data_IF_296779365940
#
_entry.id   IF_296779365940
#
_cell.length_a   1.000
_cell.length_b   1.000
_cell.length_c   1.000
_cell.angle_alpha   90.00
_cell.angle_beta   90.00
_cell.angle_gamma   90.00
#
_symmetry.space_group_name_H-M   'P 1'
#
loop_
_entity.id
_entity.type
_entity.pdbx_description
1 polymer ?
#
# COMPACT_ATOMS: atom_id res chain seq x y z
N UNK A 1 26.93 4.73 -18.15
CA UNK A 1 26.57 3.71 -17.34
C UNK A 1 24.87 3.28 -18.16
N UNK A 2 24.47 2.46 -19.77
CA UNK A 2 23.13 2.35 -19.82
C UNK A 2 22.62 1.13 -19.50
N UNK A 3 21.27 1.36 -18.79
CA UNK A 3 21.05 0.58 -17.91
C UNK A 3 19.97 -0.26 -19.05
N UNK A 4 20.16 -1.37 -19.31
CA UNK A 4 19.05 -2.07 -20.52
C UNK A 4 17.75 -2.42 -19.63
N UNK A 5 16.61 -1.73 -20.60
CA UNK A 5 15.43 -2.18 -20.26
C UNK A 5 15.05 -1.30 -19.07
N UNK A 6 15.18 -0.53 -18.48
CA UNK A 6 14.96 0.51 -16.85
C UNK A 6 13.72 1.47 -17.68
N UNK A 7 13.83 1.68 -19.23
CA UNK A 7 13.66 2.91 -19.49
C UNK A 7 11.87 2.65 -19.86
N UNK A 8 11.23 1.86 -19.81
CA UNK A 8 9.63 1.65 -20.07
C UNK A 8 9.16 1.06 -18.91
N UNK A 9 9.62 0.31 -17.68
CA UNK A 9 9.38 -0.13 -16.54
C UNK A 9 8.71 0.85 -15.73
N UNK A 10 9.84 1.89 -15.46
CA UNK A 10 9.88 2.84 -14.96
C UNK A 10 8.59 3.88 -15.05
N UNK A 11 8.40 3.98 -16.30
CA UNK A 11 7.29 5.31 -16.72
C UNK A 11 6.23 4.94 -16.04
N UNK A 12 5.66 6.30 -15.89
CA UNK A 12 4.58 6.40 -14.58
C UNK A 12 3.31 5.87 -15.24
N UNK A 13 3.20 5.85 -16.61
CA UNK A 13 2.01 5.21 -17.43
C UNK A 13 2.25 3.77 -17.39
N UNK A 14 3.03 3.34 -17.01
CA UNK A 14 2.96 1.90 -16.59
C UNK A 14 3.55 0.94 -15.14
N UNK A 15 2.87 2.58 -14.26
CA UNK A 15 3.24 1.86 -12.72
C UNK A 15 2.24 1.21 -12.06
N UNK A 16 2.98 0.11 -11.79
CA UNK A 16 1.91 -0.75 -10.74
C UNK A 16 1.46 -0.11 -9.50
N UNK A 17 0.62 -1.12 -9.09
CA UNK A 17 0.20 -0.47 -7.50
C UNK A 17 1.07 -1.19 -6.39
N UNK A 18 1.88 -0.03 -5.51
CA UNK A 18 2.81 -0.36 -4.91
C UNK A 18 2.82 -1.15 -3.13
N UNK A 19 3.88 -1.63 -2.56
CA UNK A 19 3.39 -2.88 -1.49
C UNK A 19 2.30 -1.86 -0.58
N UNK A 20 3.12 -0.39 -0.08
CA UNK A 20 2.35 -0.04 1.06
C UNK A 20 0.68 -0.09 0.61
N UNK A 21 0.51 0.13 -0.42
CA UNK A 21 -0.99 0.57 -1.27
C UNK A 21 -1.71 -0.99 -0.62
N UNK A 22 -1.01 -1.65 -1.23
CA UNK A 22 -1.41 -3.82 -0.80
C UNK A 22 -1.81 -4.10 0.25
N UNK A 23 -0.51 -3.41 1.24
CA UNK A 23 -0.59 -3.87 2.55
C UNK A 23 -1.75 -3.33 3.43
N UNK A 24 -2.15 -2.11 2.78
CA UNK A 24 -3.05 -1.09 3.25
C UNK A 24 -4.53 -1.55 2.63
N UNK A 25 -5.12 -2.65 1.57
CA UNK A 25 -5.96 -3.67 0.88
C UNK A 25 -6.40 -4.65 1.94
N UNK A 26 -4.96 -5.30 2.39
CA UNK A 26 -4.63 -6.44 2.99
C UNK A 26 -5.19 -6.08 4.47
N UNK A 27 -5.07 -5.14 5.15
CA UNK A 27 -5.74 -4.46 6.57
C UNK A 27 -6.72 -3.78 6.65
N UNK A 28 -7.36 -3.44 5.71
CA UNK A 28 -8.87 -3.18 5.11
C UNK A 28 -9.40 -3.57 3.76
N UNK A 29 -10.74 -4.07 4.22
CA UNK A 29 -11.82 -4.53 2.81
C UNK A 29 -12.35 -4.07 2.21
N UNK A 30 -12.51 -2.36 3.03
CA UNK A 30 -12.68 -0.89 2.38
C UNK A 30 -11.92 -0.59 1.42
N UNK A 31 -10.53 -0.80 1.21
CA UNK A 31 -9.89 -0.10 0.53
C UNK A 31 -9.89 -0.48 -0.67
N UNK A 32 -9.96 -2.29 -0.38
CA UNK A 32 -9.89 -3.31 -1.45
C UNK A 32 -11.12 -2.83 -2.07
N UNK A 33 -12.19 -3.16 -1.95
CA UNK A 33 -13.45 -2.50 -2.60
C UNK A 33 -13.30 -1.26 -3.24
N UNK A 34 -13.18 -0.42 -2.74
CA UNK A 34 -13.03 0.92 -3.14
C UNK A 34 -12.19 0.88 -4.68
N UNK A 35 -11.23 0.43 -4.53
CA UNK A 35 -9.85 -0.11 -5.75
C UNK A 35 -10.62 -0.62 -6.84
N UNK A 36 -11.29 -1.62 -6.22
CA UNK A 36 -11.79 -2.19 -7.74
C UNK A 36 -13.16 -1.82 -8.19
N UNK A 37 -13.86 -0.69 -7.73
CA UNK A 37 -14.80 -0.03 -7.94
C UNK A 37 -14.24 1.03 -9.32
N UNK A 38 -13.30 1.32 -8.53
CA UNK A 38 -12.39 2.46 -9.68
C UNK A 38 -12.22 1.74 -11.14
N UNK A 39 -12.29 0.50 -11.14
CA UNK A 39 -12.29 -0.41 -12.35
C UNK A 39 -13.78 -0.68 -13.37
N UNK A 40 -13.97 -0.46 -13.90
CA UNK A 40 -15.20 -1.37 -14.91
C UNK A 40 -14.79 -2.36 -15.34
N UNK A 41 -15.61 -3.75 -14.80
CA UNK A 41 -15.56 -5.05 -14.97
C UNK A 41 -15.18 -5.52 -16.51
N UNK A 42 -15.84 -4.62 -17.36
CA UNK A 42 -15.73 -4.97 -19.22
C UNK A 42 -14.60 -4.96 -19.50
N UNK A 43 -13.95 -3.79 -18.98
CA UNK A 43 -12.06 -3.43 -19.43
C UNK A 43 -11.51 -4.68 -18.67
N UNK A 44 -11.52 -5.28 -17.88
CA UNK A 44 -10.48 -6.08 -17.21
C UNK A 44 -10.75 -7.76 -17.58
N UNK A 45 -9.76 -8.82 -17.73
CA UNK A 45 -9.84 -9.72 -18.38
C UNK A 45 -10.72 -10.86 -17.43
N UNK A 46 -11.40 -11.66 -17.75
CA UNK A 46 -12.01 -12.21 -17.15
C UNK A 46 -13.50 -11.68 -16.40
N UNK A 47 -13.89 -10.44 -16.83
CA UNK A 47 -14.52 -9.16 -16.26
C UNK A 47 -14.59 -9.36 -14.79
N UNK A 48 -12.90 -9.15 -14.54
CA UNK A 48 -12.89 -8.78 -12.71
C UNK A 48 -12.99 -10.05 -11.99
N UNK A 49 -13.45 -11.08 -12.77
CA UNK A 49 -13.42 -12.26 -11.26
C UNK A 49 -12.18 -12.73 -10.97
N UNK A 50 -11.57 -13.00 -11.39
CA UNK A 50 -10.13 -13.57 -10.93
C UNK A 50 -8.94 -12.42 -10.75
N UNK A 51 -8.61 -12.27 -9.30
CA UNK A 51 -8.06 -11.42 -8.53
C UNK A 51 -6.78 -11.64 -7.56
N UNK A 52 -5.28 -11.72 -7.79
CA UNK A 52 -4.51 -11.78 -6.80
C UNK A 52 -4.09 -10.66 -6.36
N UNK A 53 -4.59 -10.34 -4.51
CA UNK A 53 -4.73 -9.05 -4.25
C UNK A 53 -3.03 -8.57 -3.87
N UNK A 54 -2.50 -9.58 -3.38
CA UNK A 54 -1.03 -9.38 -3.38
C UNK A 54 0.04 -9.17 -4.56
N UNK A 55 -0.63 -9.26 -5.76
CA UNK A 55 0.11 -8.83 -6.90
C UNK A 55 -0.62 -8.09 -7.39
N UNK A 56 -1.30 -7.10 -7.08
CA UNK A 56 -2.54 -6.66 -7.84
C UNK A 56 -2.51 -6.73 -8.93
N UNK A 57 -3.59 -8.27 -9.61
CA UNK A 57 -3.12 -8.80 -11.07
C UNK A 57 -4.76 -9.06 -11.12
N UNK A 58 -5.25 -8.86 -12.36
CA UNK A 58 -6.09 -9.74 -12.95
C UNK A 58 -6.05 -10.65 -13.90
N UNK A 59 -6.36 -11.71 -14.04
CA UNK A 59 -6.33 -13.25 -14.54
C UNK A 59 -7.52 -13.41 -15.36
N UNK A 60 -7.42 -14.07 -16.49
CA UNK A 60 -8.75 -14.05 -17.82
C UNK A 60 -9.92 -15.65 -16.74
N UNK A 61 -8.68 -16.64 -16.30
CA UNK A 61 -9.29 -17.77 -15.55
C UNK A 61 -8.98 -18.23 -14.27
N UNK A 62 -9.49 -18.93 -13.25
CA UNK A 62 -9.34 -19.47 -12.44
C UNK A 62 -7.57 -20.59 -12.23
N UNK A 63 -7.47 -20.98 -13.50
CA UNK A 63 -6.34 -21.68 -13.65
C UNK A 63 -5.21 -21.26 -13.57
N UNK A 64 -5.48 -19.81 -14.07
CA UNK A 64 -4.47 -18.81 -13.87
C UNK A 64 -4.05 -18.47 -13.19
N UNK A 65 -4.76 -17.98 -12.38
CA UNK A 65 -4.94 -17.33 -10.85
C UNK A 65 -4.07 -18.46 -9.82
N UNK A 66 -4.34 -19.81 -9.91
CA UNK A 66 -4.40 -21.27 -9.38
C UNK A 66 -2.56 -21.33 -9.31
N UNK A 67 -2.20 -21.00 -11.00
CA UNK A 67 -1.01 -21.43 -11.75
C UNK A 67 -0.23 -20.38 -10.68
N UNK A 68 -0.31 -19.15 -11.12
CA UNK A 68 0.04 -17.71 -10.80
C UNK A 68 -0.02 -17.63 -9.02
N UNK A 69 -0.50 -18.46 -7.90
CA UNK A 69 -0.27 -18.55 -6.71
C UNK A 69 1.03 -19.43 -6.60
N UNK A 70 0.87 -20.26 -7.26
CA UNK A 70 2.07 -21.45 -6.90
C UNK A 70 3.21 -20.91 -7.65
N UNK A 71 3.37 -20.16 -8.20
CA UNK A 71 4.51 -19.41 -9.38
C UNK A 71 5.63 -18.78 -8.13
N UNK A 72 6.65 -18.48 -8.44
CA UNK A 72 7.98 -17.91 -7.90
C UNK A 72 7.66 -16.68 -7.49
N UNK A 73 7.00 -15.73 -8.55
CA UNK A 73 6.69 -14.43 -8.50
C UNK A 73 6.02 -13.72 -7.37
N UNK A 74 4.87 -14.38 -7.02
CA UNK A 74 4.12 -14.36 -6.20
C UNK A 74 4.25 -14.74 -5.09
N UNK A 75 4.67 -15.67 -4.46
CA UNK A 75 6.07 -16.05 -3.49
C UNK A 75 7.05 -15.13 -2.96
N UNK A 76 7.68 -14.37 -4.00
CA UNK A 76 8.67 -13.46 -4.01
C UNK A 76 7.58 -12.17 -3.34
N UNK A 77 6.34 -11.93 -3.73
CA UNK A 77 5.76 -10.89 -3.10
C UNK A 77 5.32 -11.00 -2.09
N UNK A 78 5.02 -12.19 -1.61
CA UNK A 78 4.32 -12.57 -0.24
C UNK A 78 5.43 -12.23 0.47
N UNK A 79 6.64 -12.72 0.46
CA UNK A 79 7.77 -12.61 1.21
C UNK A 79 7.64 -11.19 1.17
N UNK A 80 7.54 -10.06 0.39
CA UNK A 80 8.13 -8.68 0.67
C UNK A 80 7.00 -7.96 1.55
N UNK A 81 5.99 -8.41 1.35
CA UNK A 81 4.82 -8.11 2.01
C UNK A 81 4.48 -8.63 3.71
N UNK A 82 5.36 -9.55 4.45
CA UNK A 82 5.28 -9.66 5.36
C UNK A 82 6.22 -8.63 6.24
N UNK A 83 7.24 -7.74 5.57
CA UNK A 83 7.79 -7.08 5.87
C UNK A 83 7.11 -5.83 5.89
N UNK A 84 7.31 -5.08 6.78
CA UNK A 84 6.77 -3.79 7.57
C UNK A 84 6.85 -2.65 6.05
N UNK A 85 5.93 -2.17 4.98
CA UNK A 85 6.40 -1.14 3.90
C UNK A 85 7.05 -0.18 4.58
N UNK A 86 8.07 0.20 3.99
CA UNK A 86 8.75 1.35 4.12
C UNK A 86 7.94 2.65 3.92
N UNK A 87 7.90 3.68 4.90
CA UNK A 87 6.73 4.76 4.79
C UNK A 87 8.42 6.15 4.85
N UNK A 88 7.43 7.12 4.39
CA UNK A 88 7.78 8.20 3.94
C UNK A 88 8.30 9.06 6.06
N UNK A 89 7.74 8.41 6.78
CA UNK A 89 8.21 8.80 8.24
C UNK A 89 9.11 8.03 8.50
N UNK A 90 9.26 7.25 8.80
CA UNK A 90 10.93 6.32 8.37
C UNK A 90 12.11 7.16 7.33
N UNK A 91 11.68 7.31 6.70
CA UNK A 91 12.87 7.85 5.98
C UNK A 91 13.09 9.84 6.60
N UNK A 92 11.92 10.63 7.25
CA UNK A 92 12.32 11.89 8.07
C UNK A 92 13.03 11.42 8.98
N UNK A 93 12.04 10.09 9.47
CA UNK A 93 13.20 9.83 10.98
C UNK A 93 14.18 9.34 11.36
N UNK A 94 14.81 9.06 9.76
CA UNK A 94 16.41 8.66 9.82
C UNK A 94 17.29 9.50 8.78
N UNK A 95 16.35 10.77 8.87
CA UNK A 95 17.29 12.22 8.59
C UNK A 95 17.20 13.09 9.94
N UNK A 96 16.54 12.46 10.74
CA UNK A 96 16.40 13.36 12.28
C UNK A 96 15.35 14.27 12.19
N UNK A 97 14.39 14.10 10.88
CA UNK A 97 13.42 15.04 11.07
C UNK A 97 12.01 14.18 11.59
N UNK A 98 11.56 14.24 13.05
CA UNK A 98 10.27 13.81 13.34
C UNK A 98 8.82 14.70 13.52
N UNK A 99 7.95 14.23 13.22
CA UNK A 99 6.63 15.03 12.95
C UNK A 99 6.32 14.42 14.32
N UNK A 100 6.30 15.71 15.28
CA UNK A 100 5.53 15.17 16.38
C UNK A 100 3.97 15.57 15.86
N UNK A 101 3.21 14.93 15.96
CA UNK A 101 1.81 14.64 15.58
C UNK A 101 1.05 14.84 16.67
N UNK A 102 1.58 14.72 17.71
CA UNK A 102 1.32 15.29 19.34
C UNK A 102 1.17 16.85 18.95
N UNK A 103 0.78 17.55 18.46
CA UNK A 103 0.51 18.71 17.93
C UNK A 103 -0.21 19.58 19.25
N UNK A 104 0.45 20.28 19.97
CA UNK A 104 -0.37 21.54 20.80
C UNK A 104 -0.97 21.27 21.92
N UNK A 105 -2.18 20.07 21.58
CA UNK A 105 -3.31 19.77 22.21
C UNK A 105 -3.25 19.18 23.90
N UNK A 106 -1.94 18.49 24.01
CA UNK A 106 -1.21 18.01 25.30
C UNK A 106 -0.41 19.24 26.01
N UNK A 107 -0.38 20.67 25.22
CA UNK A 107 -0.03 21.31 25.92
C UNK A 107 -1.06 22.59 26.61
N UNK A 108 -2.05 23.10 25.81
CA UNK A 108 -3.35 23.12 25.81
C UNK A 108 -4.22 22.41 27.47
N UNK A 109 -4.46 21.55 27.06
CA UNK A 109 -4.95 20.39 28.28
C UNK A 109 -4.01 20.50 29.41
N UNK A 110 -2.69 20.32 29.24
CA UNK A 110 -2.35 20.78 30.69
C UNK A 110 -2.04 21.56 31.29
N UNK A 111 -2.06 22.84 30.62
CA UNK A 111 -2.30 24.23 31.29
C UNK A 111 -3.73 24.73 31.66
N UNK A 112 -4.71 24.52 30.73
CA UNK A 112 -5.98 24.24 31.51
C UNK A 112 -6.57 23.20 32.59
N UNK A 113 -6.17 22.00 33.10
CA UNK A 113 -6.18 20.97 34.23
C UNK A 113 -4.81 21.63 35.57
N UNK A 114 -4.23 22.36 35.25
CA UNK A 114 -3.21 23.07 36.08
C UNK A 114 -3.78 23.99 37.05
N UNK A 115 -4.66 24.91 35.67
CA UNK A 115 -5.33 26.13 36.53
C UNK A 115 -7.09 26.06 37.12
N UNK A 116 -7.25 24.72 36.78
CA UNK A 116 -8.64 24.80 37.99
C UNK A 116 -8.18 23.64 39.08
N UNK A 117 -6.89 23.19 39.32
CA UNK A 117 -6.06 22.60 40.54
C UNK A 117 -5.93 23.61 41.74
N UNK A 118 -5.82 24.75 41.04
CA UNK A 118 -5.25 26.07 41.86
C UNK A 118 -6.16 27.32 42.30
N UNK A 119 -7.38 27.35 41.73
CA UNK A 119 -8.45 28.05 42.42
C UNK A 119 -9.67 27.68 43.41
#
# INVERSE_FOLDING_TARGET
>A
MGVGNKRTLTKTRRKTRDLDQIKADLRSPKHLAQYKETKASEDLPGLGKWYCTECAKWFETEVSLVVHKKGKPHKRRVKQLREEPYTQKEAEAAAGLVTDNEGHRRRTEAADAEMEMTT
#
